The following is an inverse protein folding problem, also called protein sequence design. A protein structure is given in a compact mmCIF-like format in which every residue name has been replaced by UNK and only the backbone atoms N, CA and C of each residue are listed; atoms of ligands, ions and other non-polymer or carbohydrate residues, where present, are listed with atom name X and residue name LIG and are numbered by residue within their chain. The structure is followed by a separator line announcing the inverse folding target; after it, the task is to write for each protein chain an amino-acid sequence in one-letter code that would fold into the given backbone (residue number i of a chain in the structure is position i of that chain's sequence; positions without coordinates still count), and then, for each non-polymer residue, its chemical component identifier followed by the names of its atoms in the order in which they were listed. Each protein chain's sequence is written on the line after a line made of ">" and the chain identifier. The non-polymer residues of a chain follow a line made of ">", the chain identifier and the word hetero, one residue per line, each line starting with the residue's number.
data_IF_708988161467
#
_entry.id   IF_708988161467
#
_cell.length_a   1.000
_cell.length_b   1.000
_cell.length_c   1.000
_cell.angle_alpha   90.00
_cell.angle_beta   90.00
_cell.angle_gamma   90.00
#
_symmetry.space_group_name_H-M   'P 1'
#
loop_
_entity.id
_entity.type
_entity.pdbx_description
1 polymer ?
#
# COMPACT_ATOMS: atom_id res chain seq x y z
N UNK A 1 14.86 -13.81 -5.93
CA UNK A 1 13.92 -12.77 -6.29
C UNK A 1 14.67 -12.10 -6.78
N UNK A 2 13.70 -11.29 -7.97
CA UNK A 2 14.65 -10.69 -8.84
C UNK A 2 14.70 -9.37 -8.48
N UNK A 3 15.70 -8.21 -8.92
CA UNK A 3 16.17 -7.07 -8.61
C UNK A 3 15.04 -5.91 -8.50
N UNK A 4 14.48 -5.78 -9.93
CA UNK A 4 13.36 -5.11 -9.89
C UNK A 4 12.71 -5.06 -8.82
N UNK A 5 11.88 -6.26 -8.51
CA UNK A 5 11.02 -6.65 -7.66
C UNK A 5 11.19 -6.44 -5.99
N UNK A 6 12.34 -6.63 -6.03
CA UNK A 6 13.35 -6.31 -4.42
C UNK A 6 13.55 -5.07 -4.22
N UNK A 7 13.61 -3.89 -5.22
CA UNK A 7 13.50 -2.26 -4.96
C UNK A 7 12.07 -1.87 -4.66
N UNK A 8 11.18 -2.45 -5.60
CA UNK A 8 10.29 -2.15 -5.64
C UNK A 8 9.11 -2.54 -3.96
N UNK A 9 9.43 -3.64 -3.40
CA UNK A 9 9.11 -4.24 -2.02
C UNK A 9 9.77 -3.16 -1.23
N UNK A 10 11.16 -3.16 -1.16
CA UNK A 10 11.81 -2.40 -0.57
C UNK A 10 11.52 -0.95 -0.46
N UNK A 11 11.50 0.46 -1.25
CA UNK A 11 10.75 1.05 -1.34
C UNK A 11 9.38 1.38 -1.13
N UNK A 12 8.47 0.73 -1.14
CA UNK A 12 6.90 0.79 -0.60
C UNK A 12 6.23 -0.13 0.41
N UNK A 13 7.21 -1.22 0.78
CA UNK A 13 6.86 -2.03 2.18
C UNK A 13 7.41 -1.68 3.07
N UNK A 14 8.35 -0.39 3.13
CA UNK A 14 9.27 0.13 4.59
C UNK A 14 8.26 -0.22 5.89
N UNK A 15 7.16 -0.33 5.96
CA UNK A 15 6.25 -0.79 7.19
C UNK A 15 6.08 -1.96 7.76
N UNK A 16 6.53 -3.13 6.71
CA UNK A 16 7.00 -4.50 6.94
C UNK A 16 8.42 -4.35 7.52
N UNK A 17 9.48 -3.81 7.74
CA UNK A 17 10.42 -4.00 7.99
C UNK A 17 10.66 -4.21 9.44
N UNK A 18 11.49 -4.83 9.46
CA UNK A 18 11.44 -4.91 11.14
C UNK A 18 12.84 -4.31 11.67
N UNK A 19 12.69 -3.96 12.74
CA UNK A 19 13.57 -2.78 14.02
C UNK A 19 14.94 -2.87 13.26
N UNK A 20 15.43 -3.91 13.53
CA UNK A 20 16.93 -4.13 12.50
C UNK A 20 17.52 -3.80 11.16
N UNK A 21 16.21 -3.78 10.73
CA UNK A 21 16.17 -3.52 9.47
C UNK A 21 16.22 -2.03 9.00
N UNK A 22 14.91 -1.48 9.98
CA UNK A 22 14.99 0.07 9.90
C UNK A 22 16.32 0.60 10.42
N UNK A 23 16.89 0.17 11.23
CA UNK A 23 18.21 0.98 12.04
C UNK A 23 18.90 0.46 10.97
N UNK A 24 19.22 -0.62 9.73
CA UNK A 24 20.31 -0.44 9.09
C UNK A 24 20.02 0.29 8.05
N UNK A 25 18.61 0.67 7.45
CA UNK A 25 18.84 1.56 6.29
C UNK A 25 18.58 2.97 6.68
N UNK A 26 18.27 3.56 8.31
CA UNK A 26 18.69 4.66 8.78
C UNK A 26 20.29 4.68 8.89
N UNK A 27 20.95 3.95 9.37
CA UNK A 27 22.09 4.37 9.56
C UNK A 27 23.15 4.16 7.84
N UNK A 28 22.87 3.09 6.76
CA UNK A 28 23.52 3.42 5.61
C UNK A 28 22.66 4.94 5.34
N UNK A 29 21.52 5.29 5.52
CA UNK A 29 21.01 6.64 4.42
C UNK A 29 21.69 8.05 5.22
N UNK A 30 21.91 7.74 6.48
CA UNK A 30 22.57 8.89 7.20
C UNK A 30 24.13 8.98 6.59
N UNK A 31 24.79 8.06 6.60
CA UNK A 31 26.60 7.83 6.05
C UNK A 31 26.42 8.37 4.58
N UNK A 32 25.59 7.76 3.71
CA UNK A 32 25.03 8.25 2.27
C UNK A 32 24.89 9.70 2.17
N UNK A 33 24.14 10.49 3.07
CA UNK A 33 23.82 11.62 3.21
C UNK A 33 25.37 12.57 3.44
N UNK A 34 26.15 11.70 4.32
CA UNK A 34 26.89 12.68 5.19
C UNK A 34 27.88 13.13 3.89
N UNK A 35 28.26 12.19 2.70
CA UNK A 35 29.11 12.32 1.96
C UNK A 35 29.02 13.58 0.87
N UNK A 36 27.39 13.77 1.07
CA UNK A 36 27.14 14.96 0.09
C UNK A 36 27.12 16.14 1.00
N UNK A 37 27.30 16.03 2.29
CA UNK A 37 27.30 17.18 2.55
C UNK A 37 28.58 18.21 3.06
N UNK A 38 28.64 19.83 2.99
CA UNK A 38 29.62 20.67 2.96
C UNK A 38 30.58 20.34 4.46
N UNK A 39 29.82 19.64 5.84
CA UNK A 39 30.55 19.73 6.81
C UNK A 39 30.38 18.50 7.31
N UNK A 40 31.14 17.33 7.23
CA UNK A 40 30.65 15.73 7.29
C UNK A 40 30.29 15.71 8.76
N UNK A 41 31.48 15.78 9.22
CA UNK A 41 31.87 15.43 10.61
C UNK A 41 30.61 16.63 11.65
N UNK A 42 30.17 17.62 11.01
CA UNK A 42 29.03 18.27 12.20
C UNK A 42 27.94 16.77 11.70
N UNK A 43 27.30 16.92 10.49
CA UNK A 43 25.93 15.96 10.51
C UNK A 43 26.47 15.03 11.34
N UNK A 44 27.46 14.32 11.12
CA UNK A 44 27.94 12.78 11.90
C UNK A 44 27.48 12.78 13.57
N UNK A 45 27.99 13.71 13.79
CA UNK A 45 27.73 13.82 14.97
C UNK A 45 26.78 14.20 15.89
N UNK A 46 25.50 14.83 15.08
CA UNK A 46 24.39 15.40 15.57
C UNK A 46 23.33 13.96 14.85
N UNK A 47 24.15 13.44 14.05
CA UNK A 47 23.26 12.25 14.11
C UNK A 47 23.55 10.89 14.68
N UNK A 48 25.11 11.30 15.35
CA UNK A 48 25.32 10.12 16.45
C UNK A 48 24.64 10.44 17.84
N UNK A 49 24.10 11.68 18.04
CA UNK A 49 23.27 12.11 19.12
C UNK A 49 21.86 11.67 18.87
N UNK A 50 21.53 11.82 17.87
CA UNK A 50 20.01 11.39 17.85
C UNK A 50 20.17 9.68 17.22
N UNK A 51 21.02 8.93 17.72
CA UNK A 51 20.65 7.61 17.63
C UNK A 51 20.84 6.93 16.10
N UNK A 52 21.10 7.45 15.17
CA UNK A 52 20.43 7.36 13.81
C UNK A 52 21.93 6.42 12.73
N UNK A 53 22.81 6.48 13.83
CA UNK A 53 24.42 5.83 13.20
C UNK A 53 24.37 4.50 14.75
N UNK A 54 23.97 3.22 14.34
CA UNK A 54 23.88 2.17 14.57
C UNK A 54 25.52 2.06 15.18
N UNK A 55 26.09 0.91 16.19
CA UNK A 55 27.07 0.37 16.73
C UNK A 55 26.35 -1.05 17.06
N UNK A 56 25.48 -1.46 16.49
CA UNK A 56 25.40 -2.79 17.28
C UNK A 56 25.47 -3.76 16.05
N UNK A 57 26.61 -4.88 16.14
CA UNK A 57 27.00 -5.09 15.05
C UNK A 57 25.90 -6.31 14.10
N UNK A 58 25.28 -7.04 15.04
CA UNK A 58 23.51 -7.28 14.41
C UNK A 58 23.18 -6.43 13.33
N UNK A 59 22.91 -4.95 13.28
CA UNK A 59 22.23 -4.45 12.39
C UNK A 59 23.84 -3.78 11.46
N UNK A 60 24.81 -4.05 11.81
CA UNK A 60 25.97 -3.64 10.78
C UNK A 60 26.12 -4.75 10.22
N UNK A 61 25.78 -6.33 10.42
CA UNK A 61 25.96 -7.37 9.28
C UNK A 61 24.82 -7.62 8.36
N UNK A 62 23.93 -6.60 8.49
CA UNK A 62 23.07 -6.22 7.82
C UNK A 62 23.04 -5.85 5.99
N UNK A 63 24.20 -5.09 6.18
CA UNK A 63 24.56 -3.85 5.55
C UNK A 63 26.20 -4.50 4.93
N UNK A 64 26.80 -5.85 5.61
CA UNK A 64 28.22 -6.48 4.78
C UNK A 64 28.26 -6.64 3.72
N UNK A 65 27.61 -7.11 3.01
CA UNK A 65 27.59 -7.51 1.58
C UNK A 65 26.89 -5.97 0.85
N UNK A 66 27.06 -5.22 1.54
CA UNK A 66 26.02 -4.20 0.68
C UNK A 66 24.88 -4.15 0.43
N UNK A 67 24.15 -2.27 0.03
CA UNK A 67 23.32 -2.14 -0.23
C UNK A 67 22.40 -3.23 -0.84
N UNK A 68 22.68 -3.34 -2.39
CA UNK A 68 21.75 -4.03 -2.59
C UNK A 68 21.40 -5.73 -2.13
N UNK A 69 22.84 -5.97 -1.56
CA UNK A 69 22.05 -7.42 -1.12
C UNK A 69 21.19 -7.54 0.30
N UNK A 70 21.33 -6.22 0.71
CA UNK A 70 20.34 -5.69 1.80
C UNK A 70 19.12 -5.14 1.26
N UNK A 71 19.10 -5.07 0.38
CA UNK A 71 17.80 -4.93 -0.34
C UNK A 71 17.03 -6.33 -0.55
N UNK A 72 17.76 -6.72 -1.68
CA UNK A 72 17.51 -8.24 -1.83
C UNK A 72 17.17 -9.12 -0.65
N UNK A 73 17.59 -9.24 0.80
CA UNK A 73 17.50 -10.25 1.69
C UNK A 73 16.08 -9.79 2.01
N UNK A 74 16.10 -8.17 2.40
CA UNK A 74 14.80 -7.71 3.40
C UNK A 74 13.57 -7.75 2.15
N UNK A 75 13.93 -7.22 1.29
CA UNK A 75 12.33 -7.59 0.56
C UNK A 75 12.07 -9.75 0.40
N UNK A 76 12.97 -10.77 0.22
CA UNK A 76 12.92 -11.72 -0.05
C UNK A 76 12.50 -12.05 1.95
N UNK A 77 12.40 -11.73 2.90
CA UNK A 77 12.22 -12.00 3.85
C UNK A 77 10.75 -11.50 3.91
N UNK A 78 10.44 -10.21 3.56
CA UNK A 78 8.85 -9.78 3.58
C UNK A 78 8.22 -10.49 2.96
N UNK A 79 8.73 -11.07 1.54
CA UNK A 79 7.76 -11.90 0.99
C UNK A 79 7.52 -13.58 1.65
N UNK A 80 8.74 -13.58 2.13
CA UNK A 80 8.64 -15.14 3.19
C UNK A 80 7.47 -14.44 4.17
N UNK A 81 7.46 -13.82 5.10
CA UNK A 81 6.72 -13.82 6.30
C UNK A 81 5.36 -12.85 6.14
N UNK A 82 5.51 -11.85 5.30
CA UNK A 82 4.46 -10.85 5.15
C UNK A 82 3.75 -10.90 3.45
N UNK A 83 4.00 -12.22 2.59
CA UNK A 83 3.55 -11.88 1.22
C UNK A 83 2.48 -11.82 0.77
N UNK A 84 1.61 -11.50 1.76
CA UNK A 84 0.22 -11.35 2.16
C UNK A 84 -0.40 -10.02 1.69
N UNK A 85 0.45 -8.97 2.14
CA UNK A 85 0.62 -7.72 1.87
C UNK A 85 1.34 -7.61 1.27
N UNK A 86 1.80 -7.67 -0.01
CA UNK A 86 2.71 -7.36 -0.81
C UNK A 86 1.55 -7.03 -2.12
N UNK A 87 1.30 -6.39 -2.66
CA UNK A 87 1.10 -6.27 -3.87
C UNK A 87 1.92 -5.45 -5.11
N UNK A 88 2.12 -6.30 -5.79
CA UNK A 88 2.97 -6.08 -6.88
C UNK A 88 2.10 -5.79 -8.20
N UNK A 89 2.04 -4.18 -8.42
CA UNK A 89 1.17 -3.81 -9.63
C UNK A 89 1.82 -3.74 -10.90
N UNK A 90 1.57 -5.01 -11.53
CA UNK A 90 1.66 -5.28 -12.99
C UNK A 90 0.58 -4.92 -14.31
N UNK A 91 1.37 -4.27 -14.80
CA UNK A 91 0.61 -3.91 -16.62
C UNK A 91 0.45 -4.92 -16.84
N UNK A 92 -1.47 -4.69 -17.47
CA UNK A 92 -2.24 -5.78 -18.14
C UNK A 92 -1.82 -6.00 -19.48
N UNK A 93 -1.05 -5.35 -19.78
CA UNK A 93 -1.05 -5.69 -21.16
C UNK A 93 0.41 -6.32 -21.55
N UNK A 94 1.76 -6.23 -20.88
CA UNK A 94 3.41 -6.44 -20.83
C UNK A 94 3.31 -7.83 -19.89
N UNK A 95 2.62 -7.67 -18.73
CA UNK A 95 2.99 -8.25 -17.72
C UNK A 95 4.37 -7.76 -17.11
N UNK A 96 4.59 -6.40 -17.36
CA UNK A 96 5.65 -6.18 -16.37
C UNK A 96 5.52 -4.86 -14.67
N UNK A 97 6.01 -5.48 -14.33
CA UNK A 97 6.13 -4.40 -12.93
C UNK A 97 5.82 -2.98 -12.85
N UNK A 98 5.30 -2.28 -12.74
CA UNK A 98 4.94 -0.89 -12.51
C UNK A 98 5.72 0.15 -11.51
N UNK A 99 5.91 0.94 -11.81
CA UNK A 99 7.38 1.34 -11.23
C UNK A 99 6.58 2.21 -9.76
N UNK A 100 5.22 1.99 -9.35
CA UNK A 100 4.68 2.13 -7.80
C UNK A 100 3.48 1.10 -7.93
N UNK A 101 2.93 0.99 -6.64
CA UNK A 101 2.07 0.69 -6.35
C UNK A 101 0.35 1.02 -6.75
N UNK A 102 0.33 2.53 -7.31
CA UNK A 102 -0.58 3.18 -7.25
C UNK A 102 -0.49 3.71 -9.00
N UNK A 103 0.91 2.99 -9.68
CA UNK A 103 0.70 3.18 -10.91
C UNK A 103 -0.40 3.12 -11.90
N UNK A 104 -0.79 4.14 -12.43
CA UNK A 104 -1.96 3.47 -14.14
C UNK A 104 -0.95 3.67 -15.43
N UNK A 105 0.05 4.20 -15.90
CA UNK A 105 0.70 4.21 -17.28
C UNK A 105 1.70 3.06 -17.04
N UNK A 106 2.02 1.89 -18.04
CA UNK A 106 3.59 1.27 -17.87
C UNK A 106 4.57 1.98 -18.66
N UNK A 107 5.86 1.98 -17.77
CA UNK A 107 6.73 2.48 -18.22
C UNK A 107 7.42 2.13 -19.05
N UNK A 108 7.31 0.48 -19.25
CA UNK A 108 7.90 -0.39 -20.20
C UNK A 108 7.33 -0.79 -21.55
N UNK A 109 5.81 -0.80 -22.15
CA UNK A 109 5.17 -0.88 -22.71
C UNK A 109 4.61 0.55 -22.92
N UNK A 110 3.70 1.50 -22.29
CA UNK A 110 3.05 2.79 -22.68
C UNK A 110 2.01 2.55 -22.19
N UNK A 111 1.57 1.44 -22.18
CA UNK A 111 -0.23 1.03 -22.10
C UNK A 111 -0.64 2.08 -20.30
N UNK A 112 -1.57 2.64 -21.09
CA UNK A 112 -2.59 3.65 -20.13
C UNK A 112 -3.71 3.07 -19.80
N UNK A 113 -3.96 2.61 -18.64
CA UNK A 113 -5.02 2.42 -18.10
C UNK A 113 -6.12 2.62 -17.48
N UNK A 114 -5.71 4.51 -17.07
CA UNK A 114 -6.52 5.44 -16.29
C UNK A 114 -8.13 4.98 -16.80
N UNK A 115 -8.46 4.81 -18.00
CA UNK A 115 -9.62 4.39 -18.53
C UNK A 115 -10.47 3.49 -17.86
N UNK A 116 -9.54 2.15 -17.19
CA UNK A 116 -10.36 0.79 -16.43
C UNK A 116 -11.06 1.75 -15.45
N UNK A 117 -11.05 3.24 -14.99
CA UNK A 117 -11.64 3.60 -13.01
C UNK A 117 -13.50 4.10 -14.06
N UNK A 118 -13.62 3.64 -13.48
CA UNK A 118 -15.79 3.33 -13.88
C UNK A 118 -15.82 4.59 -12.68
N UNK A 119 -15.62 4.49 -11.48
CA UNK A 119 -15.89 5.40 -10.51
C UNK A 119 -14.95 5.78 -9.11
N UNK A 120 -15.41 7.04 -8.81
CA UNK A 120 -14.60 7.40 -7.53
C UNK A 120 -15.56 7.51 -6.50
N UNK A 121 -14.88 6.75 -5.38
CA UNK A 121 -16.33 6.03 -3.75
C UNK A 121 -15.28 6.83 -2.64
N UNK A 122 -16.06 7.72 -2.56
CA UNK A 122 -15.23 7.86 -1.17
C UNK A 122 -15.59 7.14 0.23
N UNK A 123 -14.45 6.96 0.91
CA UNK A 123 -14.38 5.94 1.82
C UNK A 123 -14.43 5.96 3.23
N UNK A 124 -15.72 5.55 4.10
CA UNK A 124 -16.40 6.33 5.31
C UNK A 124 -15.75 5.36 6.42
N UNK A 125 -16.15 4.35 6.20
CA UNK A 125 -15.84 3.12 7.14
C UNK A 125 -15.99 2.01 6.48
N UNK A 126 -15.08 0.83 7.38
CA UNK A 126 -15.75 -0.86 6.64
C UNK A 126 -16.14 -1.74 8.16
N UNK A 127 -17.53 -2.39 8.14
CA UNK A 127 -18.06 -3.15 9.09
C UNK A 127 -18.06 -4.38 8.62
N UNK A 128 -18.20 -5.15 9.27
CA UNK A 128 -18.78 -6.59 9.24
C UNK A 128 -20.32 -6.71 9.49
N UNK A 129 -21.52 -7.00 8.78
CA UNK A 129 -22.69 -7.26 9.12
C UNK A 129 -23.03 -8.98 9.41
N UNK A 130 -24.53 -8.78 10.01
CA UNK A 130 -24.99 -10.67 10.23
C UNK A 130 -24.62 -11.06 9.01
N UNK A 131 -24.09 -12.75 9.78
CA UNK A 131 -23.83 -13.74 8.26
C UNK A 131 -22.42 -13.70 8.27
N UNK A 132 -21.72 -12.54 8.52
CA UNK A 132 -19.89 -12.65 7.99
C UNK A 132 -19.10 -11.67 7.16
N UNK A 133 -20.66 -11.32 6.34
CA UNK A 133 -20.56 -11.09 4.98
C UNK A 133 -19.80 -9.00 5.61
N UNK A 134 -18.17 -8.72 4.56
CA UNK A 134 -17.81 -7.52 5.08
C UNK A 134 -18.31 -6.45 4.34
N UNK A 135 -18.39 -5.48 4.73
CA UNK A 135 -18.91 -3.99 3.90
C UNK A 135 -18.20 -2.93 4.29
N UNK A 136 -17.63 -2.33 3.13
CA UNK A 136 -17.10 -0.74 2.97
C UNK A 136 -18.07 0.33 2.32
N UNK A 137 -18.68 1.23 3.64
CA UNK A 137 -19.41 1.97 3.49
C UNK A 137 -18.97 3.51 3.39
N UNK A 138 -19.86 4.26 2.11
CA UNK A 138 -19.34 5.22 1.39
C UNK A 138 -19.67 6.15 0.30
N UNK A 139 -19.13 6.75 -0.19
CA UNK A 139 -20.13 7.62 -1.50
C UNK A 139 -19.98 7.59 -2.53
N UNK A 140 -20.82 7.84 -3.77
CA UNK A 140 -20.55 7.50 -5.39
C UNK A 140 -20.19 9.03 -5.44
N UNK A 141 -18.69 9.64 -5.45
CA UNK A 141 -18.46 11.17 -5.54
C UNK A 141 -18.45 11.26 -7.62
N UNK A 142 -18.52 10.19 -8.71
CA UNK A 142 -18.69 10.29 -9.94
C UNK A 142 -18.46 8.85 -10.07
N UNK A 143 -19.05 8.68 -11.53
CA UNK A 143 -19.28 7.57 -12.29
C UNK A 143 -20.41 6.24 -11.65
N UNK A 144 -20.49 4.97 -12.35
CA UNK A 144 -21.29 4.14 -12.17
C UNK A 144 -20.89 2.86 -11.70
N UNK A 145 -20.80 2.37 -10.63
CA UNK A 145 -20.56 0.72 -9.93
C UNK A 145 -21.89 0.07 -10.08
N UNK A 146 -20.99 -0.72 -10.69
CA UNK A 146 -21.59 -2.27 -10.66
C UNK A 146 -20.76 -4.01 -10.21
N UNK A 147 -21.45 -4.86 -9.64
CA UNK A 147 -21.19 -6.07 -8.89
C UNK A 147 -20.58 -6.65 -10.20
N UNK A 148 -19.23 -7.02 -9.54
CA UNK A 148 -18.38 -7.64 -10.50
C UNK A 148 -17.29 -6.16 -10.30
N UNK A 149 -17.19 -4.96 -10.51
CA UNK A 149 -16.17 -4.16 -10.73
C UNK A 149 -15.09 -4.66 -9.26
N UNK A 150 -14.04 -3.98 -9.70
CA UNK A 150 -13.27 -4.07 -8.47
C UNK A 150 -12.99 -2.64 -7.68
N UNK A 151 -12.92 -2.80 -6.50
CA UNK A 151 -12.34 -1.69 -5.63
C UNK A 151 -10.86 -1.49 -5.01
N UNK A 152 -10.21 -0.67 -6.04
CA UNK A 152 -8.47 -0.57 -5.32
C UNK A 152 -8.38 0.14 -4.00
N UNK A 153 -8.23 -1.10 -3.08
CA UNK A 153 -7.61 -0.39 -2.17
C UNK A 153 -6.33 -0.55 -1.57
N UNK A 154 -5.35 -0.54 -2.52
CA UNK A 154 -4.36 -0.29 -2.50
C UNK A 154 -3.79 1.13 -1.52
N UNK A 155 -4.29 2.43 -1.66
CA UNK A 155 -4.32 3.31 -0.82
C UNK A 155 -4.62 3.43 -0.12
N UNK A 156 -5.55 2.54 0.98
CA UNK A 156 -5.78 2.46 2.46
C UNK A 156 -4.60 1.70 3.44
N UNK A 157 -3.89 1.07 2.39
CA UNK A 157 -2.81 -0.14 3.09
C UNK A 157 -3.11 -1.50 3.31
N UNK A 158 -4.14 -1.69 2.22
CA UNK A 158 -4.61 -3.15 2.05
C UNK A 158 -4.23 -3.25 0.43
N UNK A 159 -3.18 -4.08 0.11
CA UNK A 159 -2.81 -4.71 -1.25
C UNK A 159 -3.51 -5.33 -2.30
N UNK A 160 -4.63 -5.23 -2.38
CA UNK A 160 -5.76 -5.87 -2.78
C UNK A 160 -6.40 -5.19 -3.63
N UNK A 161 -7.02 -5.92 -4.98
CA UNK A 161 -8.20 -5.04 -5.70
C UNK A 161 -9.66 -5.70 -5.81
N UNK A 162 -10.46 -5.96 -4.42
CA UNK A 162 -10.94 -7.09 -4.63
C UNK A 162 -12.05 -6.56 -5.33
N UNK A 163 -12.82 -7.76 -5.64
CA UNK A 163 -14.23 -7.97 -6.87
C UNK A 163 -15.45 -7.60 -5.55
N UNK A 164 -16.12 -6.76 -6.17
CA UNK A 164 -17.47 -6.13 -5.22
C UNK A 164 -18.54 -7.58 -5.48
N UNK A 165 -18.47 -7.83 -4.90
CA UNK A 165 -19.56 -8.65 -4.26
C UNK A 165 -21.13 -9.17 -4.53
N UNK A 166 -21.31 -7.35 -3.68
CA UNK A 166 -22.70 -6.99 -3.44
C UNK A 166 -22.89 -5.60 -2.92
N UNK A 167 -24.05 -4.71 -3.85
CA UNK A 167 -24.10 -3.39 -3.53
C UNK A 167 -25.41 -3.41 -2.65
N UNK A 168 -25.62 -2.49 -1.59
CA UNK A 168 -26.45 -2.21 -0.58
C UNK A 168 -26.86 -0.77 -0.37
N UNK A 169 -27.86 0.04 -0.50
CA UNK A 169 -28.13 1.30 -0.05
C UNK A 169 -28.33 1.65 1.19
N UNK A 170 -27.20 2.46 1.70
CA UNK A 170 -27.36 2.71 3.24
C UNK A 170 -28.59 4.32 3.59
N UNK A 171 -29.35 4.27 4.36
CA UNK A 171 -29.61 5.25 4.72
C UNK A 171 -29.12 5.70 6.11
N UNK A 172 -28.65 6.97 6.35
CA UNK A 172 -28.25 7.38 7.61
C UNK A 172 -29.45 8.03 8.05
N UNK A 173 -30.03 7.25 9.48
CA UNK A 173 -30.86 7.39 9.80
C UNK A 173 -31.35 9.13 10.41
N UNK A 174 -30.40 9.87 10.45
CA UNK A 174 -30.72 11.67 10.80
C UNK A 174 -30.19 12.95 10.13
N UNK A 175 -30.35 14.04 9.61
CA UNK A 175 -30.23 15.01 8.53
C UNK A 175 -30.56 14.40 7.30
N UNK A 176 -31.59 14.82 6.78
CA UNK A 176 -32.13 15.37 5.45
C UNK A 176 -31.61 15.59 3.97
N UNK A 177 -31.45 14.27 3.98
CA UNK A 177 -31.44 13.88 2.43
C UNK A 177 -31.27 12.54 2.32
N UNK A 178 -32.25 11.49 1.69
CA UNK A 178 -31.68 10.29 1.14
C UNK A 178 -31.00 10.38 0.22
N UNK A 179 -29.66 10.39 0.35
CA UNK A 179 -28.54 10.38 -0.64
C UNK A 179 -28.42 9.56 -1.40
N UNK A 180 -28.74 9.20 -2.57
CA UNK A 180 -28.57 7.67 -3.07
C UNK A 180 -27.66 7.52 -3.66
N UNK A 181 -26.27 8.23 -3.73
CA UNK A 181 -24.87 8.01 -3.33
C UNK A 181 -24.50 6.93 -2.51
N UNK A 182 -25.19 7.01 -1.49
CA UNK A 182 -24.90 6.06 -0.10
C UNK A 182 -24.96 5.16 -0.34
N UNK A 183 -23.33 4.37 -0.20
CA UNK A 183 -23.75 2.82 -0.48
C UNK A 183 -23.20 2.36 0.51
N UNK A 184 -23.22 0.41 0.60
CA UNK A 184 -22.14 -0.47 0.94
C UNK A 184 -21.58 -1.57 -0.09
N UNK A 185 -20.60 -1.43 -0.49
CA UNK A 185 -19.74 -2.62 -0.94
C UNK A 185 -19.50 -3.90 -0.36
N UNK A 186 -20.29 -5.00 -0.61
CA UNK A 186 -19.94 -5.93 0.03
C UNK A 186 -18.85 -6.23 -0.73
N UNK A 187 -17.66 -7.32 0.04
CA UNK A 187 -16.34 -7.88 -0.35
C UNK A 187 -16.01 -8.75 0.30
N UNK A 188 -15.44 -9.91 -0.17
CA UNK A 188 -15.48 -11.60 0.66
C UNK A 188 -14.20 -12.01 0.05
N UNK A 189 -12.97 -10.90 -0.36
CA UNK A 189 -11.84 -11.44 -0.86
C UNK A 189 -10.99 -11.41 0.10
N UNK A 190 -11.06 -10.46 1.27
CA UNK A 190 -10.23 -10.23 2.51
C UNK A 190 -10.08 -11.18 3.57
N UNK A 191 -9.04 -11.40 4.29
CA UNK A 191 -8.98 -12.22 5.33
C UNK A 191 -9.09 -11.50 6.96
N UNK A 192 -9.00 -12.11 7.58
CA UNK A 192 -9.09 -11.53 8.86
C UNK A 192 -8.06 -10.20 9.14
N UNK A 193 -6.80 -10.45 8.78
CA UNK A 193 -6.46 -9.30 9.02
C UNK A 193 -6.60 -7.93 8.78
N UNK A 194 -6.91 -8.27 7.14
CA UNK A 194 -7.47 -7.21 6.40
C UNK A 194 -8.69 -6.51 6.84
N UNK A 195 -9.73 -7.29 7.02
CA UNK A 195 -11.19 -6.83 7.34
C UNK A 195 -10.81 -5.79 8.94
N UNK A 196 -9.67 -6.29 9.63
CA UNK A 196 -9.50 -5.91 11.16
C UNK A 196 -9.07 -4.30 11.06
N UNK A 197 -7.82 -4.28 9.87
CA UNK A 197 -6.94 -3.38 9.70
C UNK A 197 -8.13 -1.99 8.86
N UNK A 198 -8.86 -2.69 7.79
CA UNK A 198 -9.95 -1.38 7.40
C UNK A 198 -11.30 -1.19 8.55
N UNK A 199 -11.43 -1.54 9.37
CA UNK A 199 -12.17 -1.68 10.39
C UNK A 199 -11.47 -0.59 11.16
N UNK A 200 -10.17 -0.53 11.56
CA UNK A 200 -9.65 0.43 12.30
C UNK A 200 -9.53 1.67 11.59
N UNK A 201 -9.59 1.78 10.51
CA UNK A 201 -9.20 3.56 9.42
C UNK A 201 -10.72 4.06 9.56
N UNK A 202 -10.25 5.36 10.46
CA UNK A 202 -11.67 6.43 10.52
C UNK A 202 -10.61 7.90 9.01
N UNK A 203 -10.72 6.88 8.25
CA UNK A 203 -10.45 8.45 6.89
C UNK A 203 -11.44 9.12 6.25
N UNK A 204 -11.84 10.15 7.07
CA UNK A 204 -13.42 10.44 6.46
C UNK A 204 -13.10 11.79 4.92
N UNK A 205 -11.37 11.20 4.22
CA UNK A 205 -11.05 11.87 3.16
C UNK A 205 -10.78 11.04 2.13
N UNK A 206 -10.83 9.62 2.43
CA UNK A 206 -9.84 8.53 1.51
C UNK A 206 -10.57 8.15 -0.02
N UNK A 207 -10.24 8.36 -0.94
CA UNK A 207 -11.00 8.56 -2.54
C UNK A 207 -10.16 7.02 -2.82
N UNK A 208 -11.71 6.09 -3.29
CA UNK A 208 -10.94 4.97 -3.75
C UNK A 208 -11.50 4.96 -5.18
N UNK A 209 -10.65 4.15 -6.23
CA UNK A 209 -10.77 4.25 -7.58
C UNK A 209 -11.48 3.05 -7.58
N UNK A 210 -13.00 2.93 -8.23
CA UNK A 210 -13.32 1.74 -8.37
C UNK A 210 -13.06 1.16 -10.33
N UNK A 211 -12.59 0.36 -10.40
CA UNK A 211 -12.07 -0.39 -11.82
C UNK A 211 -13.28 -1.80 -12.40
N UNK A 212 -12.77 -1.68 -13.89
CA UNK A 212 -13.30 -2.23 -14.84
C UNK A 212 -12.32 -3.46 -15.45
N UNK A 213 -12.54 -4.39 -15.33
CA UNK A 213 -11.60 -5.63 -15.57
C UNK A 213 -11.96 -5.96 -16.93
N UNK A 214 -11.91 -5.92 -18.22
CA UNK A 214 -12.54 -6.95 -19.55
C UNK A 214 -12.13 -8.40 -19.27
#
# INVERSE_FOLDING_TARGET
>A
MDREKAKYIFNYYSDLFNEKEKKALKHYITLYKSENYDNPESYLQVSDQQGWISRNSEVLSLLENGYESFQLNTASRIIKDSGEFVFLNTCIKCNQLARTPIARQCHHCGYDWHDMIVAKFKFYSAKELNKGNFYILGEIKSGLIKIGNYIDLVITGVNLKPRISAIEFVNYGSHNSKNENNIALGIDELNTEQKEFLKSKNEIYLLLDILYYN
#
